data_IF_323493698025
#
_entry.id   IF_323493698025
#
_cell.length_a   1.000
_cell.length_b   1.000
_cell.length_c   1.000
_cell.angle_alpha   90.00
_cell.angle_beta   90.00
_cell.angle_gamma   90.00
#
_symmetry.space_group_name_H-M   'P 1'
#
loop_
_entity.id
_entity.type
_entity.pdbx_description
1 polymer ?
#
# COMPACT_ATOMS: atom_id res chain seq x y z
N UNK A 1 12.82 -9.97 -4.58
CA UNK A 1 11.63 -8.72 -5.10
C UNK A 1 12.55 -7.86 -4.38
N UNK A 2 13.12 -6.98 -5.26
CA UNK A 2 13.74 -5.27 -4.60
C UNK A 2 12.98 -4.44 -4.30
N UNK A 3 12.57 -3.93 -3.22
CA UNK A 3 11.72 -3.31 -2.73
C UNK A 3 12.38 -1.87 -3.01
N UNK A 4 12.12 -0.33 -4.02
CA UNK A 4 12.52 0.55 -4.12
C UNK A 4 11.78 2.18 -3.66
N UNK A 5 13.30 2.63 -2.80
CA UNK A 5 12.38 3.74 -1.79
C UNK A 5 12.94 4.73 -2.94
N UNK A 6 11.95 5.52 -3.16
CA UNK A 6 11.87 7.22 -3.15
C UNK A 6 11.53 8.22 -2.04
N UNK A 7 12.29 9.17 -2.21
CA UNK A 7 11.70 10.51 -1.34
C UNK A 7 10.33 10.72 -2.21
N UNK A 8 9.15 10.90 -1.54
CA UNK A 8 8.00 11.26 -2.19
C UNK A 8 6.80 11.04 -1.35
N UNK A 9 5.79 11.50 -1.78
CA UNK A 9 4.17 11.87 -1.19
C UNK A 9 3.87 9.91 -0.83
N UNK A 10 3.44 10.05 0.62
CA UNK A 10 2.49 8.74 1.16
C UNK A 10 1.14 8.79 1.08
N UNK A 11 0.49 8.32 0.08
CA UNK A 11 -0.59 8.18 -0.68
C UNK A 11 -1.33 7.59 0.47
N UNK A 12 -1.48 7.03 1.80
CA UNK A 12 -2.02 6.64 2.85
C UNK A 12 -2.32 7.82 3.98
N UNK A 13 -1.00 8.18 4.47
CA UNK A 13 -1.15 8.84 5.57
C UNK A 13 -0.79 10.43 4.81
N UNK A 14 -0.57 10.63 3.82
CA UNK A 14 -0.67 12.20 3.07
C UNK A 14 0.45 12.82 4.04
N UNK A 15 1.45 12.12 3.94
CA UNK A 15 2.90 12.86 4.52
C UNK A 15 3.65 13.09 3.45
N UNK A 16 4.29 14.02 3.01
CA UNK A 16 5.25 14.12 1.89
C UNK A 16 6.82 14.21 2.51
N UNK A 17 7.44 14.27 1.47
CA UNK A 17 8.99 13.90 1.69
C UNK A 17 9.34 13.14 2.14
N UNK A 18 8.96 12.16 2.30
CA UNK A 18 9.09 10.69 2.92
C UNK A 18 9.50 9.79 2.44
N UNK A 19 10.32 8.74 2.55
CA UNK A 19 11.02 7.65 2.12
C UNK A 19 9.01 7.37 1.15
N UNK A 20 9.03 6.60 0.06
CA UNK A 20 7.80 5.65 -0.17
C UNK A 20 8.19 4.63 -1.49
N UNK A 21 7.51 3.72 -0.90
CA UNK A 21 7.84 2.63 -2.20
C UNK A 21 6.48 1.96 -3.03
N UNK A 22 6.44 2.00 -4.32
CA UNK A 22 5.39 1.31 -5.02
C UNK A 22 5.05 0.30 -4.39
N UNK A 23 4.03 0.08 -3.74
CA UNK A 23 2.89 -0.99 -3.10
C UNK A 23 2.09 -1.63 -4.53
N UNK A 24 1.25 -1.41 -5.61
CA UNK A 24 0.74 -1.76 -6.60
C UNK A 24 -0.04 -0.57 -7.07
N UNK A 25 -0.76 -1.12 -8.13
CA UNK A 25 -1.70 -0.15 -9.14
C UNK A 25 -3.25 0.01 -7.97
N UNK A 26 -3.58 1.31 -7.74
CA UNK A 26 -4.98 1.59 -7.10
C UNK A 26 -5.90 1.98 -8.23
N UNK A 27 -7.04 0.99 -8.18
CA UNK A 27 -8.36 1.31 -9.29
C UNK A 27 -9.16 2.18 -8.56
N UNK A 28 -10.15 3.25 -9.10
CA UNK A 28 -11.24 3.67 -8.65
C UNK A 28 -11.90 3.87 -10.02
N UNK A 29 -13.42 3.86 -9.63
CA UNK A 29 -14.14 4.29 -10.83
C UNK A 29 -14.56 5.30 -11.57
N UNK A 30 -14.05 6.14 -11.09
CA UNK A 30 -14.09 7.70 -11.61
C UNK A 30 -12.76 8.16 -12.16
N UNK A 31 -11.81 7.71 -11.99
CA UNK A 31 -10.44 8.01 -12.68
C UNK A 31 -9.71 7.05 -13.11
N UNK A 32 -9.47 5.79 -13.08
CA UNK A 32 -9.27 4.81 -13.35
C UNK A 32 -8.51 4.19 -12.41
N UNK A 33 -6.50 3.79 -13.27
CA UNK A 33 -6.11 3.61 -12.33
C UNK A 33 -4.94 4.16 -12.35
N UNK A 34 -3.95 4.14 -10.82
CA UNK A 34 -3.13 5.05 -10.64
C UNK A 34 -2.05 3.81 -10.18
N UNK A 35 -0.85 4.53 -9.74
CA UNK A 35 0.16 4.01 -8.67
C UNK A 35 0.20 4.30 -7.51
N UNK A 36 -0.02 2.84 -6.49
CA UNK A 36 -0.45 3.55 -4.84
C UNK A 36 1.07 3.40 -3.84
N UNK A 37 1.82 4.63 -4.00
CA UNK A 37 2.70 5.00 -3.04
C UNK A 37 2.38 4.73 -1.73
N UNK A 38 3.26 4.53 -0.88
CA UNK A 38 3.02 4.17 0.94
C UNK A 38 4.73 4.38 1.22
N UNK A 39 4.69 5.22 2.45
CA UNK A 39 5.92 5.19 3.39
C UNK A 39 6.14 3.80 3.97
N UNK A 40 6.99 3.33 5.02
CA UNK A 40 7.64 2.48 5.67
C UNK A 40 6.23 1.89 6.76
N UNK A 41 6.07 2.72 7.88
CA UNK A 41 4.70 2.38 8.44
C UNK A 41 3.63 2.40 8.36
N UNK A 42 3.51 2.77 6.92
CA UNK A 42 2.02 3.06 5.57
C UNK A 42 1.91 1.34 5.77
N UNK A 43 3.29 0.63 4.88
CA UNK A 43 3.47 -0.63 4.12
C UNK A 43 3.11 -1.87 4.94
N UNK A 44 3.67 -1.83 6.69
CA UNK A 44 4.11 -2.55 7.62
C UNK A 44 2.33 -2.84 8.21
N UNK A 45 1.21 -1.48 8.30
CA UNK A 45 0.24 -1.58 8.42
C UNK A 45 -0.69 -1.79 7.25
N UNK A 46 -0.38 -2.05 6.29
CA UNK A 46 -1.18 -2.60 5.04
C UNK A 46 -0.80 -4.17 5.33
N UNK A 47 0.31 -4.62 5.35
CA UNK A 47 0.34 -6.03 5.25
C UNK A 47 -0.16 -6.36 6.38
N UNK A 48 -0.03 -5.87 7.35
CA UNK A 48 -0.94 -6.48 8.71
C UNK A 48 -2.53 -6.38 8.24
N UNK A 49 -3.51 -5.90 7.98
CA UNK A 49 -4.55 -6.48 7.11
C UNK A 49 -5.04 -6.74 6.63
N UNK A 50 -3.99 -6.80 5.40
CA UNK A 50 -4.19 -8.07 4.20
C UNK A 50 -3.81 -9.46 5.12
N UNK A 51 -2.91 -10.04 5.52
CA UNK A 51 -3.14 -10.94 6.83
C UNK A 51 -3.76 -11.10 7.60
N UNK A 52 -4.71 -10.04 8.19
CA UNK A 52 -5.79 -10.47 9.00
C UNK A 52 -6.72 -10.92 8.01
N UNK A 53 -6.96 -10.13 6.71
CA UNK A 53 -8.40 -10.67 6.36
C UNK A 53 -7.90 -11.84 5.19
N UNK A 54 -6.82 -12.18 4.98
CA UNK A 54 -6.48 -13.57 4.24
C UNK A 54 -6.85 -14.78 5.44
N UNK A 55 -5.90 -14.66 6.81
CA UNK A 55 -6.60 -15.30 7.88
C UNK A 55 -7.70 -15.99 7.58
N UNK A 56 -8.73 -14.60 7.56
CA UNK A 56 -10.44 -14.86 7.98
C UNK A 56 -11.33 -15.69 6.57
N UNK A 57 -10.54 -15.31 5.20
CA UNK A 57 -10.83 -15.77 4.14
C UNK A 57 -10.60 -17.70 3.88
N UNK A 58 -9.25 -17.70 4.82
CA UNK A 58 -9.10 -19.31 4.88
C UNK A 58 -10.05 -20.21 5.83
N UNK A 59 -10.61 -19.25 6.73
CA UNK A 59 -11.21 -19.88 7.74
C UNK A 59 -12.61 -20.27 7.14
N UNK A 60 -13.00 -20.06 5.74
CA UNK A 60 -14.39 -19.77 5.20
C UNK A 60 -14.38 -20.42 3.95
N UNK A 61 -12.94 -21.01 3.42
CA UNK A 61 -12.87 -21.91 2.08
C UNK A 61 -12.46 -23.35 2.92
#
# INVERSE_FOLDING_TARGET
MIITWVVGWCWRCETDEVPVTWLGPVQTEMYGTGPFFVCEACLERLEALVYAYNRQVDQWA
#
